data_IF_494712785495
#
_entry.id   IF_494712785495
#
_cell.length_a   1.000
_cell.length_b   1.000
_cell.length_c   1.000
_cell.angle_alpha   90.00
_cell.angle_beta   90.00
_cell.angle_gamma   90.00
#
_symmetry.space_group_name_H-M   'P 1'
#
loop_
_entity.id
_entity.type
_entity.pdbx_description
1 polymer ?
#
# COMPACT_ATOMS: atom_id res chain seq x y z
N UNK A 1 -0.04 -28.03 -12.43
CA UNK A 1 1.07 -27.23 -12.21
C UNK A 1 1.81 -26.33 -13.20
N UNK A 2 1.81 -24.79 -12.57
CA UNK A 2 2.40 -23.86 -13.75
C UNK A 2 3.54 -24.00 -13.82
N UNK A 3 4.11 -23.38 -15.11
CA UNK A 3 4.81 -23.37 -15.80
C UNK A 3 5.87 -22.58 -15.30
N UNK A 4 7.62 -22.96 -15.34
CA UNK A 4 8.58 -22.69 -14.08
C UNK A 4 8.82 -20.98 -14.40
N UNK A 5 8.42 -20.31 -15.50
CA UNK A 5 8.25 -18.84 -15.86
C UNK A 5 7.13 -17.90 -15.40
N UNK A 6 6.27 -18.32 -15.02
CA UNK A 6 4.86 -18.32 -14.49
C UNK A 6 5.34 -17.73 -12.89
N UNK A 7 6.17 -19.00 -12.34
CA UNK A 7 5.98 -18.60 -10.99
C UNK A 7 7.56 -17.87 -10.65
N UNK A 8 8.18 -17.93 -11.90
CA UNK A 8 9.37 -16.77 -11.83
C UNK A 8 9.06 -15.50 -11.88
N UNK A 9 7.93 -15.19 -12.76
CA UNK A 9 7.39 -14.11 -12.92
C UNK A 9 6.34 -13.61 -11.96
N UNK A 10 5.66 -14.34 -10.95
CA UNK A 10 4.89 -13.96 -9.96
C UNK A 10 5.70 -13.66 -8.31
N UNK A 11 7.19 -14.52 -8.38
CA UNK A 11 7.93 -13.84 -7.44
C UNK A 11 8.63 -12.27 -7.65
N UNK A 12 9.21 -12.59 -8.92
CA UNK A 12 9.26 -10.95 -9.18
C UNK A 12 8.43 -9.99 -9.09
N UNK A 13 7.20 -9.78 -9.61
CA UNK A 13 6.24 -9.25 -9.45
C UNK A 13 6.08 -9.02 -7.59
N UNK A 14 5.88 -9.91 -6.72
CA UNK A 14 6.06 -9.79 -5.79
C UNK A 14 7.32 -8.69 -4.88
N UNK A 15 8.17 -10.02 -5.16
CA UNK A 15 9.63 -8.17 -4.66
C UNK A 15 9.73 -7.42 -5.39
N UNK A 16 9.24 -7.22 -6.09
CA UNK A 16 9.40 -5.25 -6.89
C UNK A 16 8.21 -4.86 -6.09
N UNK A 17 7.10 -5.16 -6.25
CA UNK A 17 6.17 -4.53 -4.83
C UNK A 17 6.79 -3.95 -3.20
N UNK A 18 7.50 -5.47 -2.96
CA UNK A 18 7.93 -5.18 -1.53
C UNK A 18 8.96 -4.37 -1.73
N UNK A 19 9.73 -4.19 -2.86
CA UNK A 19 10.56 -3.02 -2.81
C UNK A 19 10.41 -1.65 -3.02
N UNK A 20 9.18 -1.46 -3.88
CA UNK A 20 8.86 -0.38 -3.65
C UNK A 20 7.93 0.11 -2.39
N UNK A 21 7.04 -0.31 -1.73
CA UNK A 21 6.65 -0.51 -0.61
C UNK A 21 7.35 0.19 0.46
N UNK A 22 8.67 -0.71 0.54
CA UNK A 22 9.94 -0.08 1.32
C UNK A 22 10.34 0.66 1.24
N UNK A 23 11.05 1.25 -0.08
CA UNK A 23 11.33 2.37 -0.40
C UNK A 23 10.50 3.70 -0.24
N UNK A 24 9.37 3.56 -0.93
CA UNK A 24 8.05 4.71 -0.56
C UNK A 24 7.74 4.74 1.32
N UNK A 25 8.35 3.58 1.89
CA UNK A 25 8.18 4.14 3.41
C UNK A 25 9.53 4.82 4.10
N UNK A 26 10.47 4.20 3.88
CA UNK A 26 11.67 4.65 3.62
C UNK A 26 11.75 5.95 3.75
N UNK A 27 11.62 6.43 2.35
CA UNK A 27 11.67 8.07 1.84
C UNK A 27 10.19 8.89 2.48
N UNK A 28 9.14 8.32 2.89
CA UNK A 28 8.43 8.95 3.94
C UNK A 28 8.69 9.04 5.30
N UNK A 29 9.71 8.45 6.16
CA UNK A 29 10.37 8.58 7.22
C UNK A 29 11.16 10.00 7.28
N UNK A 30 12.24 9.82 6.08
CA UNK A 30 12.80 10.90 5.79
C UNK A 30 12.26 12.05 5.98
N UNK A 31 11.29 11.94 5.16
CA UNK A 31 10.73 13.69 4.59
C UNK A 31 10.21 14.05 6.12
N UNK A 32 9.31 13.27 6.81
CA UNK A 32 9.05 13.39 8.07
C UNK A 32 9.95 14.05 8.84
N UNK A 33 11.19 13.41 9.02
CA UNK A 33 12.00 14.00 9.35
C UNK A 33 12.78 15.47 8.89
N UNK A 34 13.04 15.43 8.03
CA UNK A 34 13.36 16.54 7.04
C UNK A 34 12.13 17.75 7.66
N UNK A 35 11.27 17.83 7.29
CA UNK A 35 10.36 18.61 7.88
C UNK A 35 9.98 18.73 9.22
N UNK A 36 10.35 17.76 9.92
CA UNK A 36 10.68 18.37 11.41
C UNK A 36 11.54 18.74 11.83
N UNK A 37 13.12 18.90 10.92
CA UNK A 37 14.56 19.59 11.13
C UNK A 37 14.48 20.96 10.48
N UNK A 38 13.04 20.94 9.69
CA UNK A 38 13.12 22.70 9.37
C UNK A 38 12.05 23.56 9.97
N UNK A 39 11.72 22.98 11.05
CA UNK A 39 10.80 23.62 12.06
C UNK A 39 11.62 23.69 13.48
N UNK A 40 11.20 24.89 14.13
CA UNK A 40 11.70 24.89 15.56
C UNK A 40 11.19 23.94 16.67
N UNK A 41 10.12 23.87 16.71
CA UNK A 41 9.07 23.03 17.59
C UNK A 41 9.55 21.51 17.36
N UNK A 42 9.79 20.93 15.99
CA UNK A 42 10.45 19.84 15.63
C UNK A 42 11.77 19.24 16.15
N UNK A 43 12.40 20.62 15.86
CA UNK A 43 13.72 19.87 16.63
C UNK A 43 14.05 20.00 17.87
N UNK A 44 13.17 20.52 18.83
CA UNK A 44 13.05 20.28 20.07
C UNK A 44 12.37 18.53 20.46
N UNK A 45 11.17 18.47 19.68
CA UNK A 45 10.74 17.17 20.00
C UNK A 45 11.96 15.96 19.03
N UNK A 46 12.82 16.06 17.86
CA UNK A 46 13.94 15.11 17.89
C UNK A 46 15.02 15.21 19.03
N UNK A 47 15.13 16.34 19.51
CA UNK A 47 16.67 16.63 20.58
C UNK A 47 15.94 15.87 21.70
N UNK A 48 15.03 15.44 21.69
CA UNK A 48 13.79 14.96 23.54
C UNK A 48 13.75 13.64 22.98
N UNK A 49 14.22 12.70 21.89
CA UNK A 49 13.93 11.41 21.93
C UNK A 49 14.84 10.33 21.07
N UNK A 50 14.92 9.12 21.85
CA UNK A 50 16.41 8.50 21.33
C UNK A 50 15.61 7.59 20.15
N UNK A 51 14.40 8.03 19.41
CA UNK A 51 13.57 7.14 18.71
C UNK A 51 14.35 7.13 17.28
N UNK A 52 15.25 5.62 16.74
CA UNK A 52 15.39 5.89 15.27
C UNK A 52 14.19 5.73 14.65
N UNK A 53 13.74 7.58 13.77
CA UNK A 53 12.51 7.70 12.82
C UNK A 53 12.96 7.91 11.79
N UNK A 54 14.49 8.21 11.73
CA UNK A 54 14.60 8.04 10.03
C UNK A 54 14.81 7.15 9.18
N UNK A 55 14.44 5.80 10.08
CA UNK A 55 14.39 4.32 9.28
C UNK A 55 13.28 3.79 9.34
N UNK A 56 12.64 3.12 8.71
CA UNK A 56 11.34 2.17 8.81
C UNK A 56 11.56 1.24 10.03
N UNK A 57 10.56 0.74 10.87
CA UNK A 57 10.83 -0.44 11.40
C UNK A 57 11.28 -1.84 11.25
N UNK A 58 11.82 -2.35 12.08
CA UNK A 58 12.13 -3.39 11.78
C UNK A 58 11.54 -4.68 11.20
N UNK A 59 9.87 -4.41 11.73
CA UNK A 59 8.90 -5.59 11.51
C UNK A 59 8.24 -5.29 10.08
N UNK A 60 8.14 -4.02 9.61
CA UNK A 60 8.02 -3.31 8.04
C UNK A 60 8.19 -4.53 7.31
N UNK A 61 9.41 -4.96 6.81
CA UNK A 61 9.36 -5.51 5.47
C UNK A 61 9.11 -7.42 6.26
N UNK A 62 8.38 -7.79 7.28
CA UNK A 62 8.08 -8.68 7.37
C UNK A 62 6.18 -8.74 6.95
N UNK A 63 5.93 -7.28 7.83
CA UNK A 63 4.29 -7.10 7.24
C UNK A 63 4.23 -7.33 5.63
N UNK A 64 5.15 -6.14 4.87
CA UNK A 64 5.37 -6.15 3.52
C UNK A 64 4.65 -7.22 2.75
N UNK A 65 5.89 -7.96 3.23
CA UNK A 65 5.66 -9.47 2.57
C UNK A 65 4.49 -10.61 2.85
N UNK A 66 3.51 -10.55 4.10
CA UNK A 66 2.71 -10.92 4.13
C UNK A 66 1.41 -10.22 3.53
N UNK A 67 1.38 -8.90 3.48
CA UNK A 67 0.07 -8.09 2.72
C UNK A 67 0.65 -7.93 1.23
N UNK A 68 1.94 -8.19 0.42
CA UNK A 68 1.45 -8.68 -0.72
C UNK A 68 1.39 -10.17 -1.30
N UNK A 69 2.03 -11.05 -0.54
CA UNK A 69 1.51 -12.26 -0.75
C UNK A 69 0.25 -12.39 -1.04
N UNK A 70 -0.42 -12.16 0.76
CA UNK A 70 -2.39 -12.18 0.75
C UNK A 70 -2.99 -11.77 -0.15
N UNK A 71 -2.35 -10.67 -0.36
CA UNK A 71 -2.95 -9.80 -2.12
C UNK A 71 -2.93 -10.72 -3.20
N UNK A 72 -1.56 -11.12 -3.49
CA UNK A 72 -1.43 -11.66 -4.54
C UNK A 72 -2.32 -13.24 -4.66
N UNK A 73 -3.01 -13.69 -3.64
CA UNK A 73 -3.84 -14.89 -3.23
C UNK A 73 -5.36 -14.27 -3.26
N UNK A 74 -5.20 -13.07 -2.67
CA UNK A 74 -6.78 -12.34 -3.22
C UNK A 74 -6.92 -12.08 -4.74
N UNK A 75 -6.27 -11.96 -5.28
CA UNK A 75 -6.24 -11.31 -7.02
C UNK A 75 -6.36 -12.87 -8.16
N UNK A 76 -5.84 -14.12 -7.07
CA UNK A 76 -6.35 -15.26 -7.38
C UNK A 76 -7.58 -15.91 -6.98
N UNK A 77 -7.92 -15.62 -6.24
CA UNK A 77 -9.15 -15.81 -5.87
C UNK A 77 -10.36 -15.02 -6.47
N UNK A 78 -10.33 -13.98 -6.53
CA UNK A 78 -11.23 -13.12 -7.52
C UNK A 78 -11.34 -13.35 -9.05
N UNK A 79 -10.32 -14.20 -9.35
CA UNK A 79 -10.10 -14.70 -10.69
C UNK A 79 -10.82 -15.93 -10.62
N UNK A 80 -10.97 -17.09 -9.51
CA UNK A 80 -11.34 -18.22 -9.53
C UNK A 80 -12.70 -17.91 -9.60
N UNK A 81 -13.34 -17.31 -8.36
CA UNK A 81 -14.73 -17.12 -8.33
C UNK A 81 -15.58 -16.23 -9.57
N UNK A 82 -14.94 -15.37 -10.17
CA UNK A 82 -15.82 -14.54 -10.99
C UNK A 82 -15.40 -15.86 -12.71
N UNK A 83 -14.46 -16.16 -12.22
CA UNK A 83 -14.08 -17.50 -13.93
C UNK A 83 -15.43 -18.51 -13.92
N UNK A 84 -16.09 -19.02 -12.54
CA UNK A 84 -16.97 -19.81 -12.36
C UNK A 84 -18.00 -19.45 -13.38
N UNK A 85 -18.80 -18.16 -12.64
CA UNK A 85 -20.07 -18.12 -13.39
C UNK A 85 -20.36 -18.10 -14.71
N UNK A 86 -18.97 -17.94 -15.74
CA UNK A 86 -18.78 -18.04 -17.31
C UNK A 86 -18.50 -19.18 -18.27
N UNK A 87 -18.02 -20.11 -16.75
CA UNK A 87 -17.42 -21.44 -17.47
C UNK A 87 -18.67 -22.74 -18.37
N UNK A 88 -20.09 -22.05 -17.87
CA UNK A 88 -21.50 -22.98 -18.56
C UNK A 88 -21.52 -22.74 -20.25
N UNK A 89 -20.51 -21.86 -20.72
CA UNK A 89 -20.57 -21.37 -22.29
C UNK A 89 -19.22 -21.80 -22.77
N UNK A 90 -18.07 -22.32 -22.05
CA UNK A 90 -16.91 -22.43 -22.85
C UNK A 90 -15.66 -23.68 -22.44
N UNK A 91 -16.98 -24.84 -22.92
CA UNK A 91 -16.23 -26.07 -22.83
C UNK A 91 -15.25 -26.79 -23.48
N UNK A 92 -14.38 -25.42 -23.98
CA UNK A 92 -13.17 -26.09 -24.93
C UNK A 92 -11.96 -25.61 -24.56
N UNK A 93 -11.68 -24.60 -23.78
CA UNK A 93 -10.53 -24.15 -23.14
C UNK A 93 -10.02 -23.92 -21.81
N UNK A 94 -9.42 -25.03 -21.17
CA UNK A 94 -8.91 -24.89 -19.44
C UNK A 94 -7.83 -23.73 -19.56
N UNK A 95 -7.93 -22.79 -19.01
CA UNK A 95 -7.01 -21.61 -18.51
C UNK A 95 -6.43 -21.92 -17.21
N UNK A 96 -5.20 -21.95 -16.99
CA UNK A 96 -4.19 -21.54 -15.94
C UNK A 96 -4.55 -20.29 -14.85
N UNK A 97 -5.32 -20.78 -13.77
CA UNK A 97 -5.70 -19.84 -12.77
C UNK A 97 -4.50 -18.56 -12.75
N UNK A 98 -3.50 -18.91 -12.45
CA UNK A 98 -2.15 -18.73 -11.96
C UNK A 98 -1.71 -17.40 -12.93
N UNK A 99 -1.91 -18.14 -14.15
CA UNK A 99 -1.22 -17.13 -15.36
C UNK A 99 -2.43 -16.14 -15.65
N UNK A 100 -3.80 -16.31 -15.81
CA UNK A 100 -4.29 -15.28 -15.75
C UNK A 100 -4.51 -13.86 -14.60
N UNK A 101 -4.14 -14.51 -13.42
CA UNK A 101 -3.86 -13.87 -12.57
C UNK A 101 -2.64 -12.73 -12.58
N UNK A 102 -1.47 -13.21 -13.21
CA UNK A 102 -0.25 -12.64 -13.43
C UNK A 102 -0.75 -11.67 -14.57
N UNK A 103 -1.12 -11.42 -15.05
CA UNK A 103 -1.48 -11.32 -16.77
C UNK A 103 -2.47 -9.44 -15.56
N UNK A 104 -3.13 -10.07 -14.91
CA UNK A 104 -4.31 -8.86 -14.32
C UNK A 104 -3.40 -8.06 -13.12
N UNK A 105 -2.65 -8.92 -13.00
CA UNK A 105 -1.68 -8.08 -11.58
C UNK A 105 -0.77 -7.02 -12.63
N UNK A 106 -0.38 -7.30 -13.93
CA UNK A 106 1.31 -6.90 -14.49
C UNK A 106 0.58 -5.71 -15.07
N UNK A 107 -1.29 -6.03 -16.05
CA UNK A 107 -2.05 -5.04 -15.74
C UNK A 107 -2.59 -3.97 -15.09
N UNK A 108 -2.85 -4.04 -13.77
CA UNK A 108 -3.14 -3.42 -12.78
C UNK A 108 -1.91 -2.10 -12.45
N UNK A 109 -0.61 -2.71 -13.06
CA UNK A 109 0.18 -1.92 -11.94
C UNK A 109 0.84 -0.72 -13.41
N UNK A 110 0.17 -1.04 -14.53
CA UNK A 110 0.03 0.14 -15.62
C UNK A 110 0.80 -0.71 -16.73
N UNK A 111 1.24 -1.69 -16.84
CA UNK A 111 1.65 -2.22 -17.84
C UNK A 111 0.96 -2.46 -19.00
N UNK A 112 1.07 -1.82 -19.87
CA UNK A 112 -0.16 -2.40 -21.16
C UNK A 112 -0.92 -1.30 -21.31
N UNK A 113 -0.81 0.02 -20.03
CA UNK A 113 -1.54 1.13 -19.86
C UNK A 113 -1.56 2.28 -20.37
N UNK A 114 -0.94 2.45 -21.44
CA UNK A 114 -0.88 3.76 -22.44
C UNK A 114 0.10 4.21 -22.34
N UNK A 115 0.51 4.93 -23.68
CA UNK A 115 1.88 5.27 -24.16
C UNK A 115 3.43 4.76 -24.72
N UNK A 116 3.31 3.38 -24.82
CA UNK A 116 3.91 3.09 -26.00
C UNK A 116 3.25 2.44 -27.00
N UNK A 117 3.06 3.22 -27.83
CA UNK A 117 2.31 3.26 -28.85
C UNK A 117 3.23 2.60 -29.50
N UNK A 118 3.65 0.92 -29.72
CA UNK A 118 3.67 -0.01 -30.99
C UNK A 118 2.66 0.61 -32.08
N UNK A 119 3.43 0.90 -33.03
CA UNK A 119 2.45 1.19 -33.54
C UNK A 119 1.99 0.47 -34.51
N UNK A 120 0.21 0.98 -34.27
CA UNK A 120 -0.92 -0.35 -34.79
C UNK A 120 -1.41 -0.17 -33.45
N UNK A 121 -1.92 0.79 -32.84
CA UNK A 121 -3.89 0.86 -32.10
C UNK A 121 -3.82 -0.93 -31.29
N UNK A 122 -3.31 -1.86 -31.14
CA UNK A 122 -3.61 -2.61 -30.20
C UNK A 122 -3.08 -2.62 -28.80
N UNK A 123 -4.34 -2.14 -27.71
CA UNK A 123 -4.12 -2.73 -26.39
C UNK A 123 -3.37 -4.34 -26.41
N UNK A 124 -2.54 -4.24 -25.55
CA UNK A 124 -1.60 -5.55 -25.16
C UNK A 124 -2.69 -6.77 -25.51
N UNK A 125 -2.17 -7.45 -26.04
CA UNK A 125 -3.02 -9.22 -26.56
C UNK A 125 -3.38 -9.78 -25.26
N UNK A 126 -2.47 -9.87 -24.23
CA UNK A 126 -3.08 -10.04 -23.24
C UNK A 126 -4.76 -9.78 -22.55
N UNK A 127 -4.54 -8.40 -22.22
CA UNK A 127 -5.42 -7.84 -22.14
C UNK A 127 -7.13 -7.81 -23.03
N UNK A 128 -6.97 -7.92 -24.15
CA UNK A 128 -7.96 -8.20 -24.93
C UNK A 128 -8.27 -9.80 -24.59
N UNK A 129 -7.41 -10.57 -24.95
CA UNK A 129 -8.13 -12.27 -23.87
C UNK A 129 -8.87 -11.80 -22.77
N UNK A 130 -8.26 -11.19 -21.71
CA UNK A 130 -8.76 -10.93 -20.30
C UNK A 130 -10.66 -10.65 -20.70
N UNK A 131 -10.68 -9.29 -21.66
CA UNK A 131 -11.63 -9.28 -21.57
C UNK A 131 -12.70 -10.22 -22.73
N UNK A 132 -11.97 -10.74 -23.22
CA UNK A 132 -12.83 -12.10 -23.97
C UNK A 132 -13.36 -12.60 -23.08
N UNK A 133 -12.44 -13.31 -22.35
CA UNK A 133 -12.76 -14.37 -21.05
C UNK A 133 -13.80 -13.75 -20.16
N UNK A 134 -14.26 -12.49 -18.86
CA UNK A 134 -14.32 -12.28 -18.35
C UNK A 134 -15.08 -11.36 -18.44
N UNK A 135 -15.22 -10.59 -19.84
CA UNK A 135 -16.14 -9.63 -20.34
C UNK A 135 -15.67 -8.42 -19.67
N UNK A 136 -15.98 -7.10 -20.09
CA UNK A 136 -15.61 -5.53 -20.18
C UNK A 136 -15.70 -5.48 -18.60
N UNK A 137 -16.97 -5.55 -18.35
CA UNK A 137 -17.43 -4.89 -16.65
C UNK A 137 -17.01 -5.45 -15.65
N UNK A 138 -16.90 -6.89 -15.99
CA UNK A 138 -16.66 -8.08 -14.41
C UNK A 138 -14.64 -7.93 -14.57
N UNK A 139 -14.15 -7.78 -15.90
CA UNK A 139 -12.46 -7.17 -15.81
C UNK A 139 -12.23 -6.21 -15.09
N UNK A 140 -13.33 -4.89 -15.34
CA UNK A 140 -12.95 -3.66 -14.56
C UNK A 140 -13.25 -3.59 -13.07
N UNK A 141 -14.01 -4.39 -12.75
CA UNK A 141 -14.92 -4.73 -11.63
C UNK A 141 -13.38 -5.43 -10.61
N UNK A 142 -13.21 -6.28 -11.05
CA UNK A 142 -11.85 -7.21 -10.32
C UNK A 142 -10.97 -6.42 -10.58
N UNK A 143 -10.58 -5.35 -11.50
CA UNK A 143 -9.35 -4.92 -11.39
C UNK A 143 -9.40 -3.53 -10.09
N UNK A 144 -10.79 -2.81 -10.07
CA UNK A 144 -11.40 -2.03 -9.13
C UNK A 144 -10.58 -2.97 -7.79
N UNK A 145 -11.76 -3.83 -7.61
CA UNK A 145 -11.59 -4.81 -6.25
C UNK A 145 -10.09 -5.20 -5.66
N UNK A 146 -9.40 -5.29 -6.69
CA UNK A 146 -7.79 -5.83 -6.63
C UNK A 146 -6.52 -4.65 -6.01
N UNK A 147 -6.79 -3.45 -7.31
CA UNK A 147 -6.12 -2.03 -6.87
C UNK A 147 -6.49 -2.03 -5.65
N UNK A 148 -8.49 -1.70 -5.03
CA UNK A 148 -8.39 -1.15 -3.27
C UNK A 148 -8.25 -2.09 -2.57
N UNK A 149 -8.11 -3.37 -2.74
CA UNK A 149 -7.01 -4.39 -1.63
C UNK A 149 -5.46 -3.80 -1.15
N UNK A 150 -5.16 -3.67 -2.48
CA UNK A 150 -3.69 -3.11 -2.41
C UNK A 150 -3.56 -2.22 -1.61
N UNK A 151 -4.50 -1.20 -2.81
CA UNK A 151 -3.98 0.52 -1.63
C UNK A 151 -4.48 0.28 0.09
N UNK A 152 -5.65 -0.41 0.53
CA UNK A 152 -5.88 -0.52 1.53
C UNK A 152 -4.79 -1.34 2.71
N UNK A 153 -4.27 -2.48 2.21
CA UNK A 153 -3.49 -2.88 2.89
C UNK A 153 -1.89 -1.81 2.87
N UNK A 154 -1.58 -1.36 2.03
CA UNK A 154 -0.45 -0.17 1.92
C UNK A 154 -0.87 0.73 3.09
N UNK A 155 -2.10 1.32 3.04
CA UNK A 155 -2.60 2.23 3.95
C UNK A 155 -2.29 1.97 5.44
N UNK A 156 -2.49 0.60 5.52
CA UNK A 156 -2.23 -0.32 6.88
C UNK A 156 -1.22 -0.25 7.22
N UNK A 157 -0.13 -0.54 6.77
CA UNK A 157 1.16 -0.71 6.87
C UNK A 157 1.73 0.57 6.86
N UNK A 158 1.37 1.74 6.11
CA UNK A 158 2.06 2.79 6.37
C UNK A 158 1.26 3.67 7.75
N UNK A 159 0.23 3.54 7.94
CA UNK A 159 -0.60 4.11 9.25
C UNK A 159 0.08 3.48 10.63
N UNK A 160 0.94 2.16 10.51
CA UNK A 160 1.10 1.40 11.90
C UNK A 160 2.41 2.18 11.62
N UNK A 161 3.68 2.27 10.58
CA UNK A 161 4.19 3.25 10.74
C UNK A 161 4.20 4.83 11.39
N UNK A 162 3.17 5.38 11.20
CA UNK A 162 2.86 6.63 11.31
C UNK A 162 2.89 6.80 12.60
N UNK A 163 2.08 5.45 13.54
CA UNK A 163 2.10 5.84 14.99
C UNK A 163 3.17 5.94 15.69
N UNK A 164 4.34 5.58 15.30
CA UNK A 164 5.62 5.86 15.60
C UNK A 164 5.95 6.90 16.21
N UNK A 165 5.43 8.18 14.93
CA UNK A 165 5.91 9.59 14.99
C UNK A 165 4.39 10.46 16.07
N UNK A 166 3.94 9.82 15.97
CA UNK A 166 2.92 10.06 16.73
C UNK A 166 2.92 10.10 18.80
N UNK A 167 3.36 8.73 18.44
CA UNK A 167 4.09 8.35 19.95
C UNK A 167 5.34 9.43 20.69
N UNK A 168 6.04 10.04 19.28
CA UNK A 168 7.01 10.84 19.95
C UNK A 168 6.27 12.12 19.99
N UNK A 169 5.51 12.74 19.17
CA UNK A 169 4.84 13.90 19.75
C UNK A 169 3.97 13.55 20.98
N UNK A 170 3.58 12.85 21.65
CA UNK A 170 2.64 12.87 22.81
C UNK A 170 3.63 12.87 23.62
N UNK A 171 5.17 12.00 23.62
CA UNK A 171 5.85 12.16 24.51
C UNK A 171 6.31 13.46 24.63
N UNK A 172 6.48 14.70 23.54
CA UNK A 172 6.86 15.78 24.17
C UNK A 172 5.93 16.78 25.05
N UNK A 173 4.73 15.94 25.05
CA UNK A 173 4.03 16.75 26.35
C UNK A 173 3.59 17.67 25.47
N UNK A 174 2.66 17.08 24.34
CA UNK A 174 1.91 18.38 23.48
C UNK A 174 0.84 18.91 24.72
N UNK A 175 0.38 20.03 24.84
CA UNK A 175 -0.81 20.92 25.91
C UNK A 175 -2.18 20.39 25.18
N UNK A 176 -2.54 19.46 26.12
CA UNK A 176 -4.37 19.37 25.93
C UNK A 176 -5.16 19.96 25.96
N UNK A 177 -6.47 19.97 25.70
CA UNK A 177 -7.16 21.11 25.96
C UNK A 177 -7.66 21.59 27.41
N UNK A 178 -7.32 21.02 28.48
CA UNK A 178 -6.88 20.91 29.60
C UNK A 178 -6.29 22.37 30.27
N UNK A 179 -4.87 22.20 29.84
CA UNK A 179 -3.77 22.91 29.88
C UNK A 179 -4.27 24.56 29.79
N UNK A 180 -4.64 25.13 28.62
CA UNK A 180 -5.39 26.15 29.11
C UNK A 180 -6.10 26.76 30.40
N UNK A 181 -6.78 25.62 30.70
CA UNK A 181 -7.76 26.01 31.82
C UNK A 181 -7.11 25.81 32.86
N UNK A 182 -5.77 25.00 32.98
CA UNK A 182 -4.78 24.80 34.06
C UNK A 182 -4.39 26.35 34.54
N UNK A 183 -3.61 27.03 33.49
CA UNK A 183 -2.99 27.86 33.11
C UNK A 183 -3.76 28.85 34.01
N UNK A 184 -4.83 29.19 33.36
CA UNK A 184 -6.08 30.43 33.97
C UNK A 184 -6.32 29.81 35.29
N UNK A 185 -6.16 28.86 35.48
CA UNK A 185 -6.06 28.53 37.35
C UNK A 185 -5.39 28.69 37.88
N UNK A 186 -3.89 28.78 37.46
CA UNK A 186 -3.11 29.22 37.83
C UNK A 186 -2.33 31.16 37.87
N UNK A 187 -3.05 30.94 36.87
CA UNK A 187 -2.98 32.94 36.89
C UNK A 187 -3.53 33.32 37.82
N UNK A 188 -4.89 32.85 38.23
CA UNK A 188 -5.90 33.60 39.01
C UNK A 188 -5.27 33.40 40.52
N UNK A 189 -4.73 31.66 41.06
CA UNK A 189 -4.30 31.39 41.89
C UNK A 189 -2.88 32.09 42.99
N UNK A 190 -2.22 33.00 41.65
CA UNK A 190 -0.96 33.83 41.91
C UNK A 190 -1.74 35.08 42.36
N UNK A 191 -2.38 35.73 41.58
CA UNK A 191 -3.11 37.02 42.23
C UNK A 191 -3.53 37.03 43.29
N UNK A 192 -4.75 36.02 43.63
CA UNK A 192 -5.32 35.73 44.78
C UNK A 192 -4.12 35.68 45.98
N UNK A 193 -2.86 35.21 45.92
CA UNK A 193 -1.86 35.16 46.99
C UNK A 193 -0.82 36.05 46.81
N UNK A 194 -1.16 37.11 45.90
CA UNK A 194 -0.53 38.51 46.23
C UNK A 194 -1.47 39.70 46.81
#
# INVERSE_FOLDING_TARGET
RSPARVRALKAALRSGLESLIMASAEHGAEQVIARWRDHPAGRQVLAGTDADLAHVSPELSRRVTRAVSSWQDHVQELIRTEGVTKRSVAKLVSFDTEAVSLVLMIGLLGYGTSDVAVEGGNSAVPQRLLKALFGAESLRGMGAKARADLRSRIGMLFDEEAIRFGQVLDSAGIPDETVPVQLYQATYNLEVAR
#
